data_IF_264737994341
#
_entry.id   IF_264737994341
#
_cell.length_a   1.000
_cell.length_b   1.000
_cell.length_c   1.000
_cell.angle_alpha   90.00
_cell.angle_beta   90.00
_cell.angle_gamma   90.00
#
_symmetry.space_group_name_H-M   'P 1'
#
loop_
_entity.id
_entity.type
_entity.pdbx_description
1 polymer ?
#
# COMPACT_ATOMS: atom_id res chain seq x y z
N UNK A 1 16.12 21.20 1.08
CA UNK A 1 15.17 20.90 2.37
C UNK A 1 15.35 19.38 3.19
N UNK A 2 15.21 19.56 4.35
CA UNK A 2 15.27 18.25 5.43
C UNK A 2 14.02 17.25 5.47
N UNK A 3 14.39 16.38 4.84
CA UNK A 3 13.14 15.51 4.66
C UNK A 3 13.52 13.91 5.04
N UNK A 4 12.57 13.67 6.18
CA UNK A 4 12.53 12.53 7.00
C UNK A 4 11.76 11.48 5.97
N UNK A 5 12.18 10.76 5.79
CA UNK A 5 11.76 9.14 4.90
C UNK A 5 11.28 8.64 5.77
N UNK A 6 10.20 8.52 6.12
CA UNK A 6 9.74 7.49 7.24
C UNK A 6 9.37 5.96 6.95
N UNK A 7 9.75 4.85 7.43
CA UNK A 7 10.02 3.30 6.55
C UNK A 7 9.76 2.48 8.01
N UNK A 8 9.85 1.26 7.60
CA UNK A 8 9.93 0.09 7.90
C UNK A 8 8.65 0.11 9.26
N UNK A 9 8.48 0.17 10.55
CA UNK A 9 7.37 -0.04 11.00
C UNK A 9 7.09 -1.27 11.33
N UNK A 10 5.56 -1.50 12.11
CA UNK A 10 5.55 -2.96 12.34
C UNK A 10 4.24 -3.38 11.76
N UNK A 11 4.42 -4.09 10.28
CA UNK A 11 3.29 -4.60 9.16
C UNK A 11 4.20 -6.02 8.83
N UNK A 12 3.34 -6.87 8.50
CA UNK A 12 3.91 -7.46 6.93
C UNK A 12 4.97 -7.17 5.88
N UNK A 13 4.77 -6.03 5.60
CA UNK A 13 5.30 -5.36 4.80
C UNK A 13 6.80 -4.87 4.81
N UNK A 14 6.93 -4.64 6.30
CA UNK A 14 8.11 -3.99 6.64
C UNK A 14 9.21 -4.57 5.99
N UNK A 15 9.63 -4.91 5.35
CA UNK A 15 10.80 -4.95 4.00
C UNK A 15 11.16 -4.08 2.68
N UNK A 16 9.73 -4.31 2.34
CA UNK A 16 9.39 -3.94 1.38
C UNK A 16 9.31 -2.25 1.76
N UNK A 17 8.49 -1.56 2.98
CA UNK A 17 8.75 -0.44 3.35
C UNK A 17 10.41 0.23 3.32
N UNK A 18 11.15 -0.65 4.24
CA UNK A 18 13.06 -0.36 4.24
C UNK A 18 13.29 -0.27 2.76
N UNK A 19 13.01 -1.03 1.99
CA UNK A 19 13.76 -0.96 0.62
C UNK A 19 13.53 -0.01 -0.10
N UNK A 20 12.01 0.83 -0.31
CA UNK A 20 11.15 1.86 -0.92
C UNK A 20 12.16 3.19 -0.18
N UNK A 21 12.11 3.10 1.47
CA UNK A 21 12.55 4.27 1.95
C UNK A 21 13.96 4.15 1.73
N UNK A 22 14.71 3.86 1.68
CA UNK A 22 16.72 3.41 1.23
C UNK A 22 16.53 4.06 0.48
N UNK A 23 15.50 3.27 -1.12
CA UNK A 23 15.62 3.82 -2.59
C UNK A 23 15.34 5.64 -2.55
N UNK A 24 13.98 5.70 -1.86
CA UNK A 24 13.48 6.94 -1.72
C UNK A 24 14.80 8.19 -1.22
N UNK A 25 14.90 8.05 -0.42
CA UNK A 25 16.31 9.06 0.88
C UNK A 25 17.23 8.73 -0.07
N UNK A 26 17.91 7.96 -1.03
CA UNK A 26 18.85 7.96 -1.79
C UNK A 26 18.88 9.01 -2.64
N UNK A 27 17.56 8.93 -3.51
CA UNK A 27 16.99 9.79 -4.46
C UNK A 27 17.18 11.08 -4.45
N UNK A 28 16.19 11.49 -3.36
CA UNK A 28 16.29 12.69 -2.41
C UNK A 28 17.83 13.38 -2.28
N UNK A 29 18.72 12.30 -1.51
CA UNK A 29 19.79 13.05 -1.11
C UNK A 29 20.82 13.41 -2.61
N UNK A 30 20.64 12.73 -3.91
CA UNK A 30 21.14 13.23 -5.17
C UNK A 30 20.48 14.03 -5.62
N UNK A 31 19.24 14.59 -5.45
CA UNK A 31 18.41 15.42 -5.91
C UNK A 31 19.11 17.12 -5.01
N UNK A 32 20.10 16.39 -3.78
CA UNK A 32 20.76 17.69 -3.12
C UNK A 32 19.88 17.82 -1.71
N UNK A 33 18.86 16.85 -1.52
CA UNK A 33 18.12 17.16 0.10
C UNK A 33 19.07 16.96 1.04
N UNK A 34 18.50 17.14 2.33
CA UNK A 34 19.04 16.32 3.74
C UNK A 34 18.38 15.29 3.65
N UNK A 35 18.53 13.84 3.59
CA UNK A 35 17.35 12.80 3.43
C UNK A 35 18.19 12.07 4.92
N UNK A 36 17.32 12.28 5.92
CA UNK A 36 17.44 10.89 7.02
C UNK A 36 16.38 9.79 7.07
N UNK A 37 16.24 8.74 7.22
CA UNK A 37 16.02 7.30 7.32
C UNK A 37 15.82 6.61 8.78
N UNK A 38 14.52 7.21 9.24
CA UNK A 38 14.15 6.77 10.79
C UNK A 38 13.20 5.50 9.91
N UNK A 39 13.51 4.45 11.01
CA UNK A 39 12.63 3.37 10.70
C UNK A 39 11.59 3.83 12.07
N UNK A 40 10.39 3.76 11.58
CA UNK A 40 9.03 3.92 12.69
C UNK A 40 9.24 3.41 13.47
N UNK A 41 9.18 1.64 13.34
CA UNK A 41 9.16 1.23 14.73
C UNK A 41 10.45 1.11 15.78
N UNK A 42 11.55 0.73 15.46
CA UNK A 42 12.83 1.01 15.90
C UNK A 42 13.18 2.37 16.28
N UNK A 43 13.16 3.47 15.25
CA UNK A 43 13.82 4.27 15.78
C UNK A 43 14.65 4.69 14.78
N UNK A 44 15.79 5.32 15.94
CA UNK A 44 17.26 5.60 15.74
C UNK A 44 17.86 5.34 16.84
N UNK A 45 17.77 3.97 17.38
CA UNK A 45 18.66 3.72 18.71
C UNK A 45 19.83 3.18 18.33
N UNK A 46 19.89 3.03 17.26
CA UNK A 46 21.67 2.75 16.86
C UNK A 46 22.32 4.01 16.75
N UNK A 47 21.83 5.21 16.90
CA UNK A 47 22.52 6.45 16.24
C UNK A 47 22.81 7.21 17.91
N UNK A 48 24.37 7.17 17.05
CA UNK A 48 25.21 7.76 18.47
C UNK A 48 25.56 9.32 18.15
N UNK A 49 24.92 9.69 17.30
CA UNK A 49 25.28 11.45 17.31
C UNK A 49 24.26 12.29 17.93
N UNK A 50 24.56 13.44 17.82
CA UNK A 50 23.49 14.48 18.27
C UNK A 50 22.39 14.65 17.59
N UNK A 51 21.11 13.88 18.33
CA UNK A 51 19.77 14.34 17.35
C UNK A 51 19.32 15.63 16.77
N UNK A 52 19.93 16.63 17.32
CA UNK A 52 20.08 17.88 16.77
C UNK A 52 20.46 18.26 15.59
N UNK A 53 21.49 17.46 15.38
CA UNK A 53 22.02 17.91 14.09
C UNK A 53 22.16 16.42 13.07
N UNK A 54 21.05 15.60 12.99
CA UNK A 54 20.72 14.31 12.47
C UNK A 54 21.11 14.54 10.82
N UNK A 55 20.06 15.55 10.74
CA UNK A 55 20.13 16.05 9.35
C UNK A 55 21.57 16.45 8.48
N UNK A 56 22.25 17.00 9.25
CA UNK A 56 23.88 17.31 8.88
C UNK A 56 24.78 16.41 8.89
N UNK A 57 24.71 14.91 9.82
CA UNK A 57 25.20 14.14 10.44
C UNK A 57 24.27 13.02 10.18
N UNK A 58 23.51 12.39 9.21
CA UNK A 58 22.67 11.16 8.59
C UNK A 58 23.10 9.48 9.43
N UNK A 59 22.70 8.84 9.65
CA UNK A 59 22.86 7.40 9.67
C UNK A 59 23.24 7.13 8.53
N UNK A 60 24.19 6.05 8.22
CA UNK A 60 24.10 5.61 6.69
C UNK A 60 22.95 4.76 6.43
N UNK A 61 22.65 4.70 5.19
CA UNK A 61 21.54 4.35 4.54
C UNK A 61 21.75 3.00 4.81
N UNK A 62 20.83 2.39 5.68
CA UNK A 62 20.87 0.71 5.03
C UNK A 62 20.31 -0.06 3.99
N UNK A 63 20.24 -0.99 4.01
CA UNK A 63 19.86 -1.74 3.09
C UNK A 63 19.11 -3.23 3.34
N UNK A 64 17.97 -3.52 3.25
CA UNK A 64 17.10 -4.90 3.13
C UNK A 64 16.59 -5.19 2.39
N UNK A 65 16.51 -7.03 2.42
CA UNK A 65 16.31 -7.59 0.95
C UNK A 65 14.69 -8.52 1.35
N UNK A 66 13.89 -8.19 0.35
CA UNK A 66 12.82 -8.29 0.54
C UNK A 66 12.41 -9.91 0.34
N UNK A 67 12.77 -10.38 1.34
CA UNK A 67 12.02 -12.13 1.39
C UNK A 67 11.23 -12.53 0.57
N UNK A 68 10.67 -13.85 0.60
CA UNK A 68 9.95 -15.07 0.18
C UNK A 68 8.39 -14.97 1.22
N UNK A 69 8.43 -14.74 1.96
CA UNK A 69 7.82 -14.49 2.63
C UNK A 69 8.06 -12.76 4.21
N UNK A 70 6.50 -12.85 4.78
CA UNK A 70 6.79 -11.82 5.38
C UNK A 70 7.50 -11.63 6.25
N UNK A 71 7.93 -10.64 7.53
CA UNK A 71 8.87 -11.27 8.33
C UNK A 71 7.89 -11.26 9.65
N UNK A 72 7.82 -12.46 10.41
CA UNK A 72 7.77 -12.63 11.92
C UNK A 72 7.79 -11.21 13.10
N UNK A 73 6.63 -10.53 12.74
CA UNK A 73 6.71 -9.30 13.87
C UNK A 73 6.72 -9.77 15.40
N UNK A 74 6.38 -10.91 15.72
CA UNK A 74 7.01 -10.90 17.56
C UNK A 74 8.29 -11.04 17.29
N UNK A 75 8.98 -11.62 16.17
CA UNK A 75 10.34 -11.05 16.28
C UNK A 75 11.08 -9.75 15.95
N UNK A 76 10.33 -9.57 15.09
CA UNK A 76 10.42 -8.18 15.10
C UNK A 76 9.91 -7.19 16.19
N UNK A 77 9.01 -7.26 17.16
CA UNK A 77 8.95 -6.61 18.15
C UNK A 77 10.02 -6.94 19.41
N UNK A 78 10.37 -8.26 19.53
CA UNK A 78 11.81 -9.03 20.41
C UNK A 78 12.83 -7.81 20.32
N UNK A 79 13.10 -7.26 19.30
CA UNK A 79 14.54 -6.95 18.70
C UNK A 79 14.78 -5.53 19.32
N UNK A 80 13.58 -5.00 19.67
CA UNK A 80 13.61 -3.19 19.39
C UNK A 80 13.73 -2.93 20.92
N UNK A 81 14.79 -2.85 21.62
CA UNK A 81 15.86 -1.92 22.48
C UNK A 81 15.18 -1.43 23.54
N UNK A 82 14.48 -0.60 23.33
CA UNK A 82 13.77 0.30 24.40
C UNK A 82 12.34 -0.49 23.87
N UNK A 83 11.60 -1.31 25.26
CA UNK A 83 10.94 -1.80 24.89
C UNK A 83 9.11 -0.96 25.12
N UNK A 84 8.14 -0.41 24.12
CA UNK A 84 7.50 0.21 24.53
C UNK A 84 5.86 0.08 23.76
N UNK A 85 4.88 0.50 24.34
CA UNK A 85 3.69 -0.11 23.95
C UNK A 85 3.26 1.11 22.50
N UNK A 86 3.78 1.77 22.19
CA UNK A 86 4.20 2.80 20.91
C UNK A 86 4.67 2.14 20.26
N UNK A 87 4.13 2.37 18.61
CA UNK A 87 4.35 2.12 17.23
C UNK A 87 5.78 2.96 17.09
N UNK A 88 6.17 4.28 17.61
CA UNK A 88 6.74 5.20 17.64
C UNK A 88 8.14 4.31 17.76
N UNK A 89 8.98 4.35 17.56
CA UNK A 89 10.38 4.23 18.41
C UNK A 89 11.09 5.11 19.10
N UNK A 90 12.25 5.43 19.38
CA UNK A 90 13.40 6.72 19.95
C UNK A 90 13.73 7.48 19.05
N UNK A 91 13.08 8.95 18.90
CA UNK A 91 13.49 9.88 18.32
C UNK A 91 12.73 10.39 17.02
N UNK A 92 11.75 9.46 16.57
CA UNK A 92 10.55 9.13 15.61
C UNK A 92 10.07 10.55 15.41
N UNK A 93 9.24 10.89 16.34
CA UNK A 93 8.48 11.92 15.95
C UNK A 93 9.53 13.30 16.28
N UNK A 94 10.43 13.10 17.22
CA UNK A 94 11.28 14.51 17.37
C UNK A 94 12.38 14.80 15.80
N UNK A 95 12.82 13.95 15.55
CA UNK A 95 12.91 13.48 13.45
C UNK A 95 12.04 14.43 13.05
N UNK A 96 11.31 13.66 13.14
CA UNK A 96 9.53 14.02 11.99
C UNK A 96 9.65 15.83 12.39
N UNK A 97 9.54 16.46 13.35
CA UNK A 97 9.19 17.78 13.77
C UNK A 97 10.20 18.40 13.32
N UNK A 98 11.71 18.02 12.67
CA UNK A 98 12.50 18.69 12.71
C UNK A 98 12.84 18.82 11.53
N UNK A 99 11.98 18.15 10.65
CA UNK A 99 11.73 17.73 8.70
C UNK A 99 11.16 19.09 8.40
N UNK A 100 11.13 19.26 7.12
CA UNK A 100 10.44 20.30 6.73
C UNK A 100 9.20 19.62 5.98
N UNK A 101 9.59 18.23 5.76
CA UNK A 101 7.92 17.39 5.27
C UNK A 101 8.79 16.02 5.62
N UNK A 102 7.84 15.27 6.19
CA UNK A 102 8.01 13.79 6.25
C UNK A 102 7.55 13.22 4.79
N UNK A 103 8.84 12.34 4.20
CA UNK A 103 8.29 11.13 3.34
C UNK A 103 7.57 10.14 3.83
N UNK A 104 6.19 9.33 3.75
CA UNK A 104 5.93 8.40 4.02
C UNK A 104 6.05 7.26 2.92
N UNK A 105 7.00 6.36 3.64
CA UNK A 105 7.27 5.13 2.78
C UNK A 105 7.03 3.96 3.42
N UNK A 106 5.80 3.76 4.50
CA UNK A 106 5.09 3.02 4.96
C UNK A 106 4.36 2.01 4.50
N UNK A 107 4.41 0.71 4.37
CA UNK A 107 3.39 0.15 3.71
C UNK A 107 2.14 -0.51 5.04
N UNK A 108 1.27 -0.92 4.29
CA UNK A 108 0.38 -2.16 5.63
C UNK A 108 -0.55 -1.07 6.13
N UNK A 109 -1.23 -2.06 7.38
CA UNK A 109 -2.13 -1.31 8.32
C UNK A 109 -1.49 -0.95 9.13
N UNK A 110 -0.45 -0.15 9.41
CA UNK A 110 0.29 0.78 10.48
C UNK A 110 0.18 2.01 9.48
N UNK A 111 1.02 1.99 8.78
CA UNK A 111 1.52 2.94 7.32
C UNK A 111 0.18 3.59 6.42
N UNK A 112 -0.48 3.02 6.10
CA UNK A 112 -2.14 3.08 5.43
C UNK A 112 -3.48 3.11 5.99
N UNK A 113 -3.73 3.12 7.40
CA UNK A 113 -4.62 3.36 8.08
C UNK A 113 -5.12 4.78 8.67
N UNK A 114 -3.97 5.52 8.25
CA UNK A 114 -4.45 7.27 8.98
C UNK A 114 -4.29 7.02 10.12
N UNK A 115 -3.75 5.98 10.79
CA UNK A 115 -2.85 6.78 12.15
C UNK A 115 -1.76 7.34 12.12
N UNK A 116 -0.69 7.10 11.50
CA UNK A 116 0.18 7.94 11.82
C UNK A 116 0.37 9.39 10.92
N UNK A 117 -0.84 9.19 10.21
CA UNK A 117 -1.13 10.61 9.17
C UNK A 117 -1.50 11.78 10.36
N UNK A 118 -2.87 11.22 10.99
CA UNK A 118 -3.77 11.71 11.98
C UNK A 118 -2.48 12.13 13.06
N UNK A 119 -1.53 11.25 13.49
CA UNK A 119 -0.40 12.09 14.52
C UNK A 119 0.60 13.19 14.15
N UNK A 120 0.86 13.30 12.74
CA UNK A 120 1.63 14.50 11.82
C UNK A 120 0.67 15.23 12.30
N UNK A 121 -0.23 15.62 11.99
CA UNK A 121 -1.76 16.56 12.02
C UNK A 121 -1.93 16.90 12.87
N UNK A 122 -2.24 16.02 13.94
CA UNK A 122 -2.23 17.20 15.26
C UNK A 122 -0.56 17.49 15.50
N UNK A 123 0.52 16.95 15.63
CA UNK A 123 1.95 17.89 15.61
C UNK A 123 1.84 18.98 14.52
N UNK A 124 1.31 18.97 13.67
CA UNK A 124 1.53 20.17 12.79
C UNK A 124 2.58 19.56 11.43
N UNK A 125 3.18 18.69 11.05
CA UNK A 125 3.73 18.04 10.65
C UNK A 125 3.58 17.93 9.27
N UNK A 126 3.92 18.46 8.54
CA UNK A 126 3.80 18.31 6.64
C UNK A 126 4.56 16.77 6.54
N UNK A 127 3.26 15.59 5.97
CA UNK A 127 3.66 14.88 5.23
C UNK A 127 3.32 14.46 3.72
N UNK A 128 4.07 13.34 2.58
CA UNK A 128 3.16 13.12 1.77
C UNK A 128 2.49 11.90 1.85
N UNK A 129 2.12 11.91 0.68
CA UNK A 129 0.49 10.70 0.39
C UNK A 129 -1.38 11.60 1.25
N UNK A 130 -1.64 10.69 1.19
CA UNK A 130 -3.23 10.77 1.50
C UNK A 130 -3.09 11.25 2.74
N UNK A 131 -4.45 11.90 3.15
CA UNK A 131 -4.45 12.60 4.44
C UNK A 131 -4.95 11.29 5.45
N UNK A 132 -5.37 11.42 7.10
CA UNK A 132 -5.70 10.16 7.72
C UNK A 132 -7.06 9.40 7.09
N UNK A 133 -8.18 10.44 7.06
CA UNK A 133 -9.48 9.95 6.72
C UNK A 133 -9.46 9.05 5.37
N UNK A 134 -8.84 9.55 4.24
CA UNK A 134 -9.10 9.35 2.95
C UNK A 134 -8.13 7.30 3.00
N UNK A 135 -7.11 7.49 3.73
CA UNK A 135 -6.07 6.44 3.97
C UNK A 135 -6.58 5.53 5.01
N UNK A 136 -7.49 5.67 6.03
CA UNK A 136 -8.08 5.17 7.10
C UNK A 136 -9.55 4.38 5.87
N UNK A 137 -10.32 5.06 4.98
CA UNK A 137 -11.55 4.22 4.13
C UNK A 137 -10.69 3.43 2.79
N UNK A 138 -9.36 4.13 2.33
CA UNK A 138 -9.07 3.09 1.49
C UNK A 138 -7.72 2.05 2.19
N UNK A 139 -8.30 1.85 3.50
CA UNK A 139 -7.57 0.65 4.00
C UNK A 139 -8.98 -0.36 4.41
N UNK A 140 -9.88 0.03 4.53
CA UNK A 140 -11.06 -0.20 5.01
C UNK A 140 -11.59 -0.90 3.58
N UNK A 141 -11.64 -2.38 2.96
CA UNK A 141 -12.13 -2.50 1.52
C UNK A 141 -14.02 -2.36 1.76
N UNK A 142 -14.62 -3.02 2.52
CA UNK A 142 -15.96 -2.87 2.61
C UNK A 142 -16.46 -1.19 2.46
N UNK A 143 -15.59 -0.57 3.83
CA UNK A 143 -16.17 0.93 3.36
C UNK A 143 -16.01 1.64 2.12
N UNK A 144 -14.90 1.21 1.20
CA UNK A 144 -14.26 1.92 -0.06
C UNK A 144 -15.47 1.12 -0.64
N UNK A 145 -15.61 0.29 -0.97
CA UNK A 145 -17.05 -0.30 -1.83
C UNK A 145 -18.18 0.40 -1.67
N UNK A 146 -18.31 0.45 -0.29
CA UNK A 146 -19.74 1.37 -0.07
C UNK A 146 -19.93 2.82 -0.56
N UNK A 147 -18.49 3.20 -0.53
CA UNK A 147 -18.48 4.54 -0.87
C UNK A 147 -18.05 4.76 -2.48
N UNK A 148 -17.27 3.80 -2.94
CA UNK A 148 -17.19 4.01 -4.64
C UNK A 148 -18.79 3.25 -5.46
N UNK A 149 -19.35 2.31 -5.10
CA UNK A 149 -20.34 1.99 -5.90
C UNK A 149 -21.61 2.35 -6.31
N UNK A 150 -21.63 3.48 -5.59
CA UNK A 150 -23.22 4.53 -5.51
C UNK A 150 -22.71 5.46 -6.77
N UNK A 151 -21.41 5.64 -6.92
CA UNK A 151 -20.64 6.44 -7.76
C UNK A 151 -20.75 6.06 -9.44
N UNK A 152 -21.24 4.31 -9.78
CA UNK A 152 -21.09 3.96 -10.81
C UNK A 152 -19.45 3.01 -10.90
N UNK A 153 -18.98 3.13 -10.08
CA UNK A 153 -17.62 2.29 -9.89
C UNK A 153 -18.21 0.86 -9.70
N UNK A 154 -17.83 0.36 -10.90
CA UNK A 154 -18.01 -1.25 -10.82
C UNK A 154 -17.56 -2.38 -9.78
N UNK A 155 -18.02 -3.16 -8.49
CA UNK A 155 -16.69 -3.79 -8.02
C UNK A 155 -17.82 -5.63 -7.66
N UNK A 156 -16.75 -6.42 -7.22
CA UNK A 156 -17.36 -7.43 -6.96
C UNK A 156 -18.86 -7.50 -5.96
N UNK A 157 -19.25 -8.57 -6.33
CA UNK A 157 -20.18 -8.30 -4.84
C UNK A 157 -20.06 -8.89 -3.86
N UNK A 158 -20.23 -8.70 -2.67
CA UNK A 158 -19.34 -8.80 -1.60
C UNK A 158 -20.46 -8.81 -0.50
N UNK A 159 -20.04 -9.54 0.66
CA UNK A 159 -20.44 -9.66 2.11
C UNK A 159 -19.29 -9.75 2.70
N UNK A 160 -19.45 -9.17 4.47
CA UNK A 160 -18.86 -9.01 5.60
C UNK A 160 -18.90 -9.83 6.28
N UNK A 161 -18.07 -10.21 7.36
CA UNK A 161 -18.22 -10.98 8.30
C UNK A 161 -17.41 -10.66 9.01
N UNK A 162 -17.58 -10.85 10.74
CA UNK A 162 -16.48 -10.87 11.72
C UNK A 162 -16.15 -12.34 12.21
N UNK A 163 -15.02 -12.20 12.09
CA UNK A 163 -14.14 -13.98 12.47
C UNK A 163 -15.05 -14.28 13.80
N UNK A 164 -14.89 -13.55 14.89
CA UNK A 164 -15.30 -13.72 16.15
C UNK A 164 -16.61 -14.39 16.05
N UNK A 165 -17.03 -15.30 16.65
CA UNK A 165 -18.05 -15.96 16.85
C UNK A 165 -18.71 -16.34 15.70
N UNK A 166 -18.33 -16.40 14.48
CA UNK A 166 -18.65 -16.75 13.00
C UNK A 166 -19.19 -18.21 12.99
N UNK A 167 -20.91 -18.28 12.25
CA UNK A 167 -21.18 -19.22 12.30
C UNK A 167 -20.50 -19.82 10.77
N UNK A 168 -19.81 -20.82 10.19
CA UNK A 168 -19.25 -20.95 9.01
C UNK A 168 -20.18 -21.61 8.04
N UNK A 169 -21.33 -22.57 8.33
CA UNK A 169 -22.37 -23.36 8.16
C UNK A 169 -23.62 -22.08 7.37
N UNK A 170 -23.99 -20.76 8.03
CA UNK A 170 -24.33 -20.08 7.72
C UNK A 170 -23.73 -18.98 6.85
N UNK A 171 -22.54 -18.90 6.73
CA UNK A 171 -21.73 -18.16 6.05
C UNK A 171 -21.30 -18.86 4.55
N UNK A 172 -21.08 -20.13 4.53
CA UNK A 172 -21.31 -21.14 3.21
C UNK A 172 -22.81 -21.32 2.67
N UNK A 173 -23.57 -21.01 3.41
CA UNK A 173 -25.52 -21.09 2.45
C UNK A 173 -25.10 -19.74 1.95
N UNK A 174 -24.99 -18.83 2.21
CA UNK A 174 -25.05 -17.49 1.58
C UNK A 174 -24.14 -16.98 0.73
N UNK A 175 -22.71 -17.56 0.82
CA UNK A 175 -21.84 -17.60 -0.42
C UNK A 175 -22.10 -17.94 -1.87
N UNK A 176 -21.50 -17.26 -2.74
CA UNK A 176 -21.68 -17.63 -3.97
C UNK A 176 -20.49 -17.96 -4.58
N UNK A 177 -20.64 -19.45 -5.29
CA UNK A 177 -19.27 -19.96 -5.75
C UNK A 177 -19.11 -19.87 -7.48
N UNK A 178 -17.95 -19.77 -7.99
CA UNK A 178 -16.55 -19.01 -7.14
C UNK A 178 -16.55 -17.79 -6.49
N UNK A 179 -15.67 -17.98 -5.09
CA UNK A 179 -15.66 -16.72 -4.34
C UNK A 179 -13.83 -16.15 -4.07
N UNK A 180 -13.50 -14.97 -3.55
CA UNK A 180 -12.38 -14.57 -3.11
C UNK A 180 -13.14 -14.60 -1.47
N UNK A 181 -11.83 -14.89 -0.75
CA UNK A 181 -11.52 -14.31 0.62
C UNK A 181 -10.49 -14.47 1.07
N UNK A 182 -10.71 -12.44 1.88
CA UNK A 182 -9.64 -12.26 2.32
C UNK A 182 -9.97 -11.73 3.67
N UNK A 183 -9.12 -11.24 4.64
CA UNK A 183 -9.35 -10.40 5.65
C UNK A 183 -9.62 -8.78 4.49
N UNK A 184 -10.42 -8.15 5.40
CA UNK A 184 -10.92 -6.51 5.14
C UNK A 184 -9.65 -5.75 5.22
N UNK A 185 -8.99 -5.80 6.21
CA UNK A 185 -8.06 -4.21 6.38
C UNK A 185 -6.43 -5.02 6.38
N UNK A 186 -6.49 -5.95 5.47
CA UNK A 186 -4.72 -6.45 5.28
C UNK A 186 -4.28 -6.20 3.78
N UNK A 187 -3.68 -6.35 3.48
CA UNK A 187 -2.28 -5.64 2.33
C UNK A 187 -1.67 -6.90 1.76
N UNK A 188 -0.91 -6.75 1.07
CA UNK A 188 -0.11 -7.83 -0.44
C UNK A 188 -0.56 -8.87 0.11
N UNK A 189 -2.19 -9.07 -0.22
CA UNK A 189 -2.76 -10.82 -0.71
C UNK A 189 -2.40 -11.87 0.20
N UNK A 190 -1.95 -10.92 1.74
CA UNK A 190 -1.94 -11.91 2.61
C UNK A 190 -3.30 -12.00 3.60
N UNK A 191 -3.71 -13.61 3.73
CA UNK A 191 -4.60 -14.50 3.90
C UNK A 191 -5.97 -14.16 2.85
N UNK A 192 -4.99 -13.57 1.07
CA UNK A 192 -6.54 -14.07 0.13
C UNK A 192 -5.97 -15.66 -0.56
N UNK A 193 -7.58 -16.31 -0.70
CA UNK A 193 -7.97 -17.21 -1.04
C UNK A 193 -9.17 -17.28 -2.07
N UNK A 194 -8.85 -17.78 -2.98
CA UNK A 194 -9.72 -18.46 -4.46
C UNK A 194 -10.66 -20.06 -3.79
N UNK A 195 -11.65 -19.81 -3.09
CA UNK A 195 -12.47 -20.74 -3.08
C UNK A 195 -13.38 -21.17 -4.50
N UNK A 196 -13.58 -22.60 -4.67
CA UNK A 196 -14.26 -23.09 -5.90
C UNK A 196 -15.03 -23.82 -5.52
N UNK A 197 -15.22 -24.52 -4.26
CA UNK A 197 -16.48 -25.54 -3.56
C UNK A 197 -16.29 -24.63 -2.46
N UNK A 198 -17.32 -25.66 -1.64
CA UNK A 198 -17.57 -25.77 -0.15
C UNK A 198 -16.24 -25.83 0.78
N UNK A 199 -15.74 -26.63 0.50
CA UNK A 199 -14.57 -27.37 1.57
C UNK A 199 -13.43 -26.59 1.48
N UNK A 200 -13.15 -26.14 -0.10
CA UNK A 200 -12.00 -24.87 0.05
C UNK A 200 -12.64 -23.18 0.82
N UNK A 201 -14.13 -22.82 0.70
CA UNK A 201 -14.39 -21.80 1.22
C UNK A 201 -14.14 -22.16 2.56
N UNK A 202 -14.46 -22.83 3.30
CA UNK A 202 -14.79 -23.59 5.09
C UNK A 202 -13.11 -23.39 5.09
N UNK A 203 -12.17 -23.76 4.40
CA UNK A 203 -10.61 -23.61 5.06
C UNK A 203 -10.08 -22.27 4.47
N UNK A 204 -10.71 -21.52 3.78
CA UNK A 204 -10.33 -20.30 3.59
C UNK A 204 -10.78 -19.03 4.16
N UNK A 205 -12.07 -19.62 5.26
CA UNK A 205 -12.71 -18.58 6.15
C UNK A 205 -11.68 -18.90 7.40
N UNK A 206 -11.47 -19.96 7.55
CA UNK A 206 -10.83 -20.55 8.67
C UNK A 206 -9.62 -19.68 8.55
N UNK A 207 -8.80 -19.82 7.36
CA UNK A 207 -7.37 -19.24 7.41
C UNK A 207 -7.54 -17.54 7.58
N UNK A 208 -8.39 -16.99 6.91
CA UNK A 208 -8.45 -15.43 6.52
C UNK A 208 -8.84 -15.07 8.29
N UNK A 209 -9.86 -15.87 9.41
CA UNK A 209 -10.01 -15.74 10.68
C UNK A 209 -8.74 -15.06 11.42
N UNK A 210 -7.73 -16.01 11.06
CA UNK A 210 -6.19 -15.96 11.69
C UNK A 210 -5.77 -14.36 11.69
N UNK A 211 -6.07 -13.91 10.34
CA UNK A 211 -4.93 -12.58 9.97
C UNK A 211 -6.56 -11.36 10.14
N UNK A 212 -7.50 -11.63 10.67
CA UNK A 212 -7.96 -10.64 10.82
C UNK A 212 -9.79 -10.61 11.34
N UNK A 213 -9.57 -9.70 12.11
CA UNK A 213 -11.20 -9.79 12.44
C UNK A 213 -12.67 -9.68 11.99
N UNK A 214 -12.29 -8.79 10.89
CA UNK A 214 -13.10 -8.91 9.86
C UNK A 214 -12.55 -9.71 8.06
N UNK A 215 -13.55 -10.36 7.33
CA UNK A 215 -13.31 -11.23 6.31
C UNK A 215 -14.00 -10.90 5.51
N UNK A 216 -14.29 -10.45 4.33
CA UNK A 216 -14.67 -9.89 2.76
C UNK A 216 -14.76 -11.37 2.07
N UNK A 217 -16.08 -11.31 1.66
CA UNK A 217 -16.34 -12.46 0.79
C UNK A 217 -16.92 -11.91 -0.69
N UNK A 218 -16.22 -12.05 -2.15
CA UNK A 218 -16.28 -11.61 -2.54
C UNK A 218 -16.45 -12.16 -3.63
N UNK A 219 -17.24 -12.33 -5.27
CA UNK A 219 -17.67 -12.77 -5.91
C UNK A 219 -16.23 -12.86 -6.76
N UNK A 220 -15.57 -13.79 -7.22
CA UNK A 220 -14.40 -14.47 -8.20
C UNK A 220 -15.17 -13.70 -9.53
N UNK A 221 -14.03 -13.10 -9.82
CA UNK A 221 -13.78 -12.35 -11.31
C UNK A 221 -12.60 -12.80 -11.84
N UNK A 222 -13.42 -13.44 -13.42
CA UNK A 222 -12.15 -14.40 -14.36
C UNK A 222 -11.43 -13.01 -15.15
N UNK A 223 -10.61 -12.68 -15.12
CA UNK A 223 -9.90 -11.52 -16.01
C UNK A 223 -8.30 -11.09 -15.61
N UNK A 224 -8.62 -9.88 -16.70
CA UNK A 224 -6.60 -9.68 -16.55
C UNK A 224 -6.88 -8.35 -15.46
N UNK A 225 -5.93 -8.89 -14.56
CA UNK A 225 -5.38 -7.53 -13.59
C UNK A 225 -4.95 -6.70 -14.06
N UNK A 226 -5.69 -5.84 -14.04
CA UNK A 226 -5.10 -4.16 -14.25
C UNK A 226 -4.63 -3.18 -13.11
N UNK A 227 -4.00 -2.50 -13.44
CA UNK A 227 -3.31 -1.40 -12.46
C UNK A 227 -2.89 0.13 -12.77
N UNK A 228 -3.60 0.76 -11.96
CA UNK A 228 -3.06 2.19 -12.46
C UNK A 228 -2.66 3.33 -11.17
N UNK A 229 -1.90 4.01 -11.37
CA UNK A 229 -1.31 4.80 -10.72
C UNK A 229 -2.32 5.83 -10.71
N UNK A 230 -1.91 6.99 -9.79
CA UNK A 230 -2.35 8.40 -9.85
C UNK A 230 -1.15 9.42 -9.42
N UNK A 231 -0.81 10.24 -10.35
CA UNK A 231 -0.22 11.42 -9.33
C UNK A 231 -0.37 12.70 -9.64
N UNK A 232 -0.65 12.94 -8.63
CA UNK A 232 -1.46 14.64 -8.16
C UNK A 232 -2.71 14.04 -8.60
N UNK A 233 -3.37 14.73 -9.56
CA UNK A 233 -4.85 14.45 -10.30
C UNK A 233 -4.58 13.84 -11.80
N UNK A 234 -3.61 13.16 -11.82
CA UNK A 234 -3.60 12.82 -13.35
C UNK A 234 -3.33 10.78 -13.06
N UNK A 235 -4.31 10.15 -13.91
CA UNK A 235 -4.11 8.97 -13.95
C UNK A 235 -2.75 9.02 -14.68
N UNK A 236 -1.70 7.82 -14.32
CA UNK A 236 -0.44 7.61 -15.28
C UNK A 236 -1.11 6.50 -16.42
N UNK A 237 -0.14 5.83 -17.28
CA UNK A 237 -0.55 4.58 -17.88
C UNK A 237 -0.58 3.48 -16.75
N UNK A 238 -1.53 3.09 -17.55
CA UNK A 238 -2.16 1.10 -16.65
C UNK A 238 -0.85 0.30 -16.82
N UNK A 239 -0.87 -0.52 -15.78
CA UNK A 239 0.23 -1.47 -15.81
C UNK A 239 -1.03 -3.18 -15.80
N UNK A 240 -0.17 -3.92 -16.55
CA UNK A 240 -1.23 -5.34 -16.73
C UNK A 240 -0.34 -6.18 -15.80
N UNK A 241 -0.52 -7.19 -14.72
CA UNK A 241 0.21 -7.76 -14.25
C UNK A 241 -0.05 -9.07 -14.63
N UNK A 242 1.01 -9.64 -15.34
CA UNK A 242 0.50 -11.83 -15.67
C UNK A 242 1.68 -12.29 -14.55
N UNK A 243 1.13 -13.14 -13.77
CA UNK A 243 1.66 -13.73 -12.49
C UNK A 243 2.24 -15.23 -13.54
N UNK A 244 3.29 -15.55 -12.88
CA UNK A 244 3.37 -16.66 -13.89
C UNK A 244 2.96 -17.72 -13.36
N UNK A 245 2.52 -17.76 -11.95
CA UNK A 245 1.63 -19.18 -11.48
C UNK A 245 0.61 -18.60 -10.57
N UNK A 246 -0.80 -19.32 -10.47
CA UNK A 246 -2.18 -18.50 -9.83
C UNK A 246 -2.06 -17.62 -9.94
N UNK A 247 -1.81 -16.57 -8.79
CA UNK A 247 -2.37 -14.99 -8.45
C UNK A 247 -1.54 -14.00 -8.28
N UNK A 248 -1.63 -12.74 -8.31
CA UNK A 248 -0.96 -12.48 -7.64
C UNK A 248 -0.71 -12.00 -5.96
N UNK A 249 -0.43 -12.79 -5.89
CA UNK A 249 -0.17 -13.27 -4.06
C UNK A 249 1.44 -12.19 -3.66
N UNK A 250 2.07 -12.37 -2.75
CA UNK A 250 2.97 -11.58 -1.79
C UNK A 250 4.32 -12.19 -2.73
N UNK A 251 4.59 -13.77 -3.10
CA UNK A 251 5.23 -14.00 -3.59
C UNK A 251 5.53 -13.53 -5.13
N UNK A 252 4.54 -13.10 -5.92
CA UNK A 252 4.33 -13.09 -7.43
C UNK A 252 4.78 -11.05 -6.93
N UNK A 253 4.26 -10.59 -6.10
CA UNK A 253 4.95 -9.10 -5.80
C UNK A 253 5.99 -8.98 -5.72
N UNK A 254 7.23 -9.82 -5.02
CA UNK A 254 8.04 -9.23 -4.46
C UNK A 254 9.54 -10.11 -5.06
N UNK A 255 9.11 -11.13 -5.38
CA UNK A 255 10.20 -11.99 -6.49
C UNK A 255 10.55 -11.54 -7.67
N UNK A 256 11.88 -11.48 -8.00
CA UNK A 256 12.27 -11.42 -9.30
C UNK A 256 11.45 -12.72 -10.11
N UNK A 257 11.19 -11.61 -11.45
CA UNK A 257 10.31 -13.11 -12.38
C UNK A 257 9.25 -13.87 -12.08
N UNK A 258 8.55 -13.25 -11.02
CA UNK A 258 7.20 -14.42 -10.29
C UNK A 258 5.95 -13.97 -11.12
N UNK A 259 6.25 -12.52 -11.59
CA UNK A 259 5.11 -11.98 -12.45
C UNK A 259 5.70 -11.44 -13.69
N UNK A 260 4.87 -11.36 -14.75
CA UNK A 260 5.61 -10.14 -15.92
C UNK A 260 4.86 -8.93 -16.36
N UNK A 261 5.08 -7.72 -15.83
CA UNK A 261 4.79 -6.44 -15.77
C UNK A 261 4.74 -6.01 -17.36
N UNK A 262 3.47 -5.32 -17.68
CA UNK A 262 3.45 -4.47 -18.98
C UNK A 262 2.93 -3.06 -18.79
N UNK A 263 3.74 -2.18 -19.03
CA UNK A 263 3.05 -0.92 -19.08
C UNK A 263 3.55 0.06 -20.09
N UNK A 264 2.86 1.22 -20.82
CA UNK A 264 1.05 0.67 -20.85
C UNK A 264 0.67 -0.36 -20.98
N UNK A 265 -0.60 -1.00 -20.41
CA UNK A 265 -0.78 -2.20 -20.81
C UNK A 265 -1.59 -2.28 -21.89
N UNK A 266 -1.63 -3.82 -22.60
CA UNK A 266 -2.24 -3.84 -24.08
C UNK A 266 -3.66 -4.09 -23.77
N UNK A 267 -4.39 -2.76 -23.77
CA UNK A 267 -5.89 -2.61 -23.86
C UNK A 267 -6.41 -1.60 -24.77
N UNK A 268 -7.62 -1.46 -25.19
CA UNK A 268 -7.99 -0.84 -26.17
C UNK A 268 -8.02 0.49 -25.44
N UNK A 269 -7.41 1.91 -26.13
CA UNK A 269 -7.64 3.49 -25.49
C UNK A 269 -9.10 3.83 -24.82
N UNK A 270 -9.94 3.11 -25.56
CA UNK A 270 -11.41 3.45 -24.94
C UNK A 270 -11.24 3.22 -23.37
N UNK A 271 -10.57 1.62 -23.23
CA UNK A 271 -10.56 0.83 -22.25
C UNK A 271 -9.81 1.52 -20.86
N UNK A 272 -8.98 2.14 -21.33
CA UNK A 272 -7.56 2.73 -20.75
C UNK A 272 -8.36 3.93 -20.20
N UNK A 273 -8.92 4.92 -20.88
CA UNK A 273 -9.93 5.85 -20.30
C UNK A 273 -10.91 5.77 -19.57
N UNK A 274 -11.47 4.93 -20.06
CA UNK A 274 -12.71 4.33 -18.53
C UNK A 274 -11.93 3.59 -17.56
N UNK A 275 -10.79 3.11 -17.67
CA UNK A 275 -9.55 2.99 -16.35
C UNK A 275 -9.42 4.04 -15.54
N UNK A 276 -8.95 5.18 -16.34
CA UNK A 276 -8.11 6.12 -15.79
C UNK A 276 -9.35 6.87 -15.47
N UNK A 277 -10.60 7.59 -15.64
CA UNK A 277 -12.01 7.95 -14.95
C UNK A 277 -12.34 7.29 -14.20
N UNK A 278 -12.51 6.01 -14.08
CA UNK A 278 -13.28 5.09 -12.57
C UNK A 278 -11.69 5.40 -11.30
N UNK A 279 -10.69 4.85 -11.98
CA UNK A 279 -9.68 5.21 -10.91
C UNK A 279 -9.78 6.83 -9.96
N UNK A 280 -9.56 7.44 -10.84
CA UNK A 280 -9.78 9.03 -10.44
C UNK A 280 -11.29 9.35 -9.81
N UNK A 281 -12.11 8.84 -9.93
CA UNK A 281 -13.23 8.62 -9.56
C UNK A 281 -13.16 8.16 -8.08
N UNK A 282 -12.69 6.81 -8.02
CA UNK A 282 -12.10 6.67 -6.68
C UNK A 282 -11.51 7.58 -6.01
N UNK A 283 -10.67 7.84 -6.20
CA UNK A 283 -9.25 8.92 -5.88
C UNK A 283 -9.80 10.03 -5.52
N UNK A 284 -10.69 10.73 -6.15
CA UNK A 284 -11.40 12.29 -5.22
C UNK A 284 -12.26 11.54 -4.42
N UNK A 285 -13.66 10.72 -4.18
CA UNK A 285 -14.76 10.25 -3.55
C UNK A 285 -14.13 9.62 -1.88
N UNK A 286 -13.00 9.04 -1.91
CA UNK A 286 -12.18 9.00 -1.03
C UNK A 286 -11.09 10.29 -0.43
N UNK A 287 -11.39 11.38 -1.10
CA UNK A 287 -10.46 12.59 -0.70
C UNK A 287 -8.81 11.96 -0.44
N UNK A 288 -8.54 11.42 -1.45
CA UNK A 288 -7.12 10.91 -1.54
C UNK A 288 -5.99 11.96 -2.29
N UNK A 289 -5.03 12.05 -2.08
CA UNK A 289 -3.89 13.45 -2.55
C UNK A 289 -2.12 12.48 -2.94
N UNK A 290 -1.62 13.48 -3.45
CA UNK A 290 -0.91 13.35 -3.79
C UNK A 290 -0.25 12.17 -4.76
N UNK A 291 -0.16 10.93 -4.48
CA UNK A 291 -0.60 9.47 -5.08
C UNK A 291 -1.11 8.59 -4.45
N UNK A 292 -1.59 7.67 -5.97
CA UNK A 292 -1.84 6.12 -4.88
C UNK A 292 -1.96 5.12 -6.29
N UNK A 293 -2.18 4.00 -6.22
CA UNK A 293 -2.46 2.58 -7.23
C UNK A 293 -4.18 2.20 -6.95
N UNK A 294 -4.72 2.70 -7.77
CA UNK A 294 -5.94 1.80 -8.03
C UNK A 294 -5.97 0.47 -8.66
N UNK A 295 -6.65 -0.61 -7.97
CA UNK A 295 -6.41 -2.45 -8.86
C UNK A 295 -7.82 -3.02 -9.23
N UNK A 296 -7.39 -2.91 -9.96
CA UNK A 296 -9.00 -3.65 -11.18
C UNK A 296 -8.66 -5.01 -11.86
N UNK A 297 -9.86 -5.70 -11.95
CA UNK A 297 -9.51 -7.14 -12.93
C UNK A 297 -10.65 -6.79 -14.37
N UNK A 298 -10.09 -6.50 -15.46
CA UNK A 298 -10.65 -6.42 -16.94
C UNK A 298 -11.51 -7.52 -17.00
N UNK A 299 -12.51 -8.08 -17.10
CA UNK A 299 -12.96 -9.50 -17.54
C UNK A 299 -13.28 -9.44 -19.27
N UNK A 300 -13.24 -10.94 -19.59
CA UNK A 300 -13.55 -10.98 -20.77
C UNK A 300 -14.49 -10.20 -21.84
N UNK A 301 -15.71 -9.32 -20.99
CA UNK A 301 -16.23 -8.78 -21.96
C UNK A 301 -15.94 -7.09 -21.69
N UNK A 302 -15.06 -6.75 -21.21
CA UNK A 302 -14.49 -5.68 -21.20
C UNK A 302 -14.74 -4.47 -20.18
N UNK A 303 -15.16 -5.03 -19.07
CA UNK A 303 -15.98 -4.45 -17.62
C UNK A 303 -14.83 -4.39 -17.02
N UNK A 304 -14.70 -3.19 -15.98
CA UNK A 304 -13.77 -3.03 -15.24
C UNK A 304 -14.07 -3.02 -13.68
N UNK A 305 -13.53 -3.76 -13.07
CA UNK A 305 -13.93 -4.28 -11.67
C UNK A 305 -12.96 -3.77 -10.71
N UNK A 306 -13.44 -3.08 -9.61
CA UNK A 306 -12.70 -2.24 -8.95
C UNK A 306 -12.54 -3.16 -7.88
N UNK A 307 -10.88 -3.14 -7.04
CA UNK A 307 -10.57 -3.87 -6.30
C UNK A 307 -10.74 -3.28 -5.12
N UNK A 308 -9.58 -2.41 -5.10
CA UNK A 308 -9.22 -1.72 -3.77
C UNK A 308 -8.07 -0.01 -4.25
N UNK A 309 -7.85 0.22 -3.49
CA UNK A 309 -7.01 1.29 -3.73
C UNK A 309 -5.66 2.00 -2.64
N UNK A 310 -4.64 1.63 -3.00
CA UNK A 310 -3.03 1.69 -2.37
C UNK A 310 -3.11 3.29 -1.87
N UNK A 311 -2.86 3.56 -0.66
CA UNK A 311 -2.58 5.29 -0.49
C UNK A 311 -1.15 5.74 -0.60
N UNK A 312 -0.05 4.10 -0.11
CA UNK A 312 1.28 4.28 -0.26
C UNK A 312 1.20 3.02 -1.04
N UNK A 313 1.32 2.92 -2.21
CA UNK A 313 2.19 2.05 -3.09
C UNK A 313 3.57 2.08 -3.04
N UNK A 314 4.23 0.65 -3.37
CA UNK A 314 5.49 0.27 -3.48
C UNK A 314 6.17 1.07 -3.68
N UNK A 315 7.15 1.55 -3.63
CA UNK A 315 7.94 2.66 -4.22
C UNK A 315 9.15 2.50 -4.43
N UNK A 316 9.80 0.87 -4.81
CA UNK A 316 11.00 0.82 -4.87
C UNK A 316 11.08 1.19 -6.79
N UNK A 317 12.04 1.28 -7.27
CA UNK A 317 12.43 1.86 -8.81
C UNK A 317 11.76 0.40 -9.70
N UNK A 318 11.63 -0.54 -9.09
CA UNK A 318 10.60 -1.74 -9.91
C UNK A 318 9.32 -2.03 -9.57
N UNK A 319 8.65 -0.91 -8.56
CA UNK A 319 7.48 -1.20 -8.30
C UNK A 319 6.53 -0.65 -9.40
N UNK A 320 5.29 -0.70 -9.17
CA UNK A 320 4.35 -0.90 -10.27
C UNK A 320 4.42 1.07 -11.01
N UNK A 321 4.04 1.73 -9.89
CA UNK A 321 3.59 3.31 -9.93
C UNK A 321 5.19 3.91 -10.60
N UNK A 322 6.53 3.56 -9.99
CA UNK A 322 7.57 3.88 -10.70
C UNK A 322 7.77 3.57 -12.14
N UNK A 323 7.53 2.13 -12.40
CA UNK A 323 7.14 1.50 -14.01
C UNK A 323 6.37 2.78 -14.78
N UNK A 324 5.18 2.93 -14.14
CA UNK A 324 3.99 3.71 -15.01
C UNK A 324 4.36 5.26 -14.92
N UNK A 325 5.15 5.66 -14.41
CA UNK A 325 5.70 6.96 -13.89
C UNK A 325 6.95 7.11 -15.39
N UNK A 326 7.59 6.07 -15.31
CA UNK A 326 8.80 5.83 -16.54
C UNK A 326 8.40 5.89 -17.70
N UNK A 327 6.77 5.29 -17.76
CA UNK A 327 6.15 4.78 -19.54
C UNK A 327 6.14 6.25 -20.04
N UNK A 328 5.82 7.55 -19.05
CA UNK A 328 5.72 8.65 -19.66
C UNK A 328 7.28 9.96 -19.42
N UNK A 329 8.39 9.20 -18.94
CA UNK A 329 9.05 10.03 -18.75
C UNK A 329 9.64 10.96 -17.67
N UNK A 330 8.72 10.59 -16.88
CA UNK A 330 9.25 11.09 -15.38
C UNK A 330 10.34 9.90 -14.93
N UNK A 331 11.31 10.11 -14.23
CA UNK A 331 12.43 9.58 -13.19
C UNK A 331 12.11 9.40 -12.12
N UNK A 332 12.85 8.51 -11.60
CA UNK A 332 12.59 7.97 -10.34
C UNK A 332 12.67 9.08 -9.20
N UNK A 333 13.71 9.58 -9.64
CA UNK A 333 14.01 11.19 -8.92
C UNK A 333 12.83 12.26 -8.89
N UNK A 334 12.40 12.29 -10.30
CA UNK A 334 11.29 13.43 -10.48
C UNK A 334 9.90 12.93 -10.13
N UNK A 335 9.76 11.71 -9.79
CA UNK A 335 8.56 11.32 -9.21
C UNK A 335 8.61 11.68 -7.70
N UNK A 336 9.75 11.39 -7.14
CA UNK A 336 9.80 11.50 -5.53
C UNK A 336 9.82 12.94 -5.49
N UNK A 337 10.07 14.06 -6.09
CA UNK A 337 10.01 15.47 -5.80
C UNK A 337 8.83 15.92 -6.23
N UNK A 338 7.87 14.85 -7.42
CA UNK A 338 6.60 15.92 -7.69
C UNK A 338 5.60 15.10 -6.85
N UNK A 339 5.73 13.69 -5.60
CA UNK A 339 4.80 13.67 -4.48
C UNK A 339 4.96 14.53 -3.60
N UNK A 340 6.02 15.51 -3.17
CA UNK A 340 6.86 15.86 -2.20
C UNK A 340 6.07 17.67 -2.73
N UNK A 341 6.31 17.66 -3.85
CA UNK A 341 5.62 19.24 -4.17
C UNK A 341 4.24 19.03 -4.35
N UNK A 342 3.52 18.23 -4.59
CA UNK A 342 2.03 17.92 -4.61
C UNK A 342 1.90 18.11 -2.73
N UNK A 343 2.63 17.42 -2.00
CA UNK A 343 2.15 17.40 -0.51
C UNK A 343 2.18 18.58 0.32
N UNK A 344 3.35 19.55 -0.10
CA UNK A 344 3.09 21.20 0.25
C UNK A 344 2.63 22.22 -0.67
N UNK A 345 1.31 21.58 -1.28
CA UNK A 345 0.48 22.50 -1.99
C UNK A 345 -0.69 22.11 -1.27
N UNK A 346 -0.91 21.40 -0.68
CA UNK A 346 -2.31 21.05 0.18
C UNK A 346 -2.99 22.43 1.29
#
# INVERSE_FOLDING_TARGET
MKIAVLCGGLSPERNVSISSGTKIAGALQESGHQGVLPDMFFGLEDYTGDIAHVFDDPPALGGTRIDESAPDLEAVRAQRKLQSPSLFGEHVLEVCAMADIVFLALHGRTGEDGRVQATLDLLGIPYTGSGYLGSAIAMDKDLTKRVVAPLGVKTPAWMLVESDGMDIDAVCAQAKLPCVVKPDDSGSSIGVSIANDEAELRAALKAAANEGSRILIEQYICGREVQIGILGDKALPSIEIIPAEGFYDYRNKYQPGAAREITPAEIPAETEQRLADAALTVFHALNLSAYSRADFILDAEGELWFLEINTLPGMTPTSLVPQEAAAVGISYSELCEQIIADALHK
#
